data_IF_226817342741
#
_entry.id   IF_226817342741
#
_cell.length_a   1.000
_cell.length_b   1.000
_cell.length_c   1.000
_cell.angle_alpha   90.00
_cell.angle_beta   90.00
_cell.angle_gamma   90.00
#
_symmetry.space_group_name_H-M   'P 1'
#
loop_
_entity.id
_entity.type
_entity.pdbx_description
1 polymer ?
#
# COMPACT_ATOMS: atom_id res chain seq x y z
N UNK A 1 -12.12 30.19 11.01
CA UNK A 1 -12.83 30.33 9.46
C UNK A 1 -11.67 29.43 8.60
N UNK A 2 -12.42 28.75 7.90
CA UNK A 2 -11.85 27.44 6.82
C UNK A 2 -11.17 26.63 7.48
N UNK A 3 -11.53 25.97 8.45
CA UNK A 3 -10.99 24.73 8.71
C UNK A 3 -11.38 23.70 7.47
N UNK A 4 -10.48 24.13 6.09
CA UNK A 4 -11.03 22.43 5.24
C UNK A 4 -10.51 21.35 5.60
N UNK A 5 -11.59 20.74 6.37
CA UNK A 5 -11.09 19.48 6.83
C UNK A 5 -10.85 18.67 5.15
N UNK A 6 -8.90 18.14 5.48
CA UNK A 6 -8.42 17.53 4.82
C UNK A 6 -8.93 15.62 4.89
N UNK A 7 -10.09 15.60 5.40
CA UNK A 7 -10.70 14.26 5.75
C UNK A 7 -11.26 13.76 4.64
N UNK A 8 -10.62 12.74 4.00
CA UNK A 8 -11.04 12.18 2.88
C UNK A 8 -12.47 11.36 3.43
N UNK A 9 -13.97 11.47 2.17
CA UNK A 9 -14.97 11.03 2.74
C UNK A 9 -14.98 9.54 2.88
N UNK A 10 -15.66 9.44 3.69
CA UNK A 10 -15.93 7.34 3.59
C UNK A 10 -15.86 6.55 2.67
N UNK A 11 -16.21 6.98 1.75
CA UNK A 11 -16.32 6.16 0.46
C UNK A 11 -15.01 6.22 -0.60
N UNK A 12 -14.49 7.81 -0.17
CA UNK A 12 -13.06 8.01 -0.65
C UNK A 12 -11.87 7.24 0.16
N UNK A 13 -11.88 6.96 1.51
CA UNK A 13 -10.93 5.94 2.08
C UNK A 13 -11.25 4.86 1.78
N UNK A 14 -12.73 4.11 1.79
CA UNK A 14 -12.56 2.82 1.26
C UNK A 14 -12.43 3.02 -0.44
N UNK A 15 -12.62 3.08 -0.93
CA UNK A 15 -11.81 3.29 -2.66
C UNK A 15 -10.72 3.39 -2.32
N UNK A 16 -9.67 4.63 -1.90
CA UNK A 16 -8.27 3.96 -1.48
C UNK A 16 -7.63 2.90 -0.93
N UNK A 17 -8.53 2.44 0.00
CA UNK A 17 -7.81 1.21 0.89
C UNK A 17 -8.12 0.20 0.06
N UNK A 18 -9.28 -0.56 -0.88
CA UNK A 18 -9.16 -1.53 -1.68
C UNK A 18 -8.42 -1.08 -2.92
N UNK A 19 -7.83 -0.19 -3.48
CA UNK A 19 -7.06 -0.18 -4.19
C UNK A 19 -5.71 -0.77 -4.00
N UNK A 20 -5.38 -0.28 -2.71
CA UNK A 20 -3.94 -0.25 -2.01
C UNK A 20 -4.00 -1.53 -1.74
N UNK A 21 -5.22 -2.56 -1.58
CA UNK A 21 -4.79 -3.95 -1.54
C UNK A 21 -4.99 -4.61 -2.81
N UNK A 22 -5.86 -4.26 -3.68
CA UNK A 22 -5.88 -5.02 -4.81
C UNK A 22 -4.88 -4.86 -6.50
N UNK A 23 -3.94 -5.94 -6.28
CA UNK A 23 -2.77 -6.17 -7.13
C UNK A 23 -2.74 -7.22 -8.00
N UNK A 24 -1.55 -7.07 -9.04
CA UNK A 24 -1.52 -8.36 -9.55
C UNK A 24 -0.92 -9.66 -8.20
N UNK A 25 -0.04 -9.10 -7.64
CA UNK A 25 0.37 -10.48 -6.88
C UNK A 25 -0.92 -10.86 -6.23
N UNK A 26 -2.13 -10.60 -5.78
CA UNK A 26 -3.41 -11.52 -5.65
C UNK A 26 -3.73 -11.94 -6.45
N UNK A 27 -4.07 -12.34 -7.75
CA UNK A 27 -4.01 -12.91 -8.93
C UNK A 27 -2.91 -13.73 -8.84
N UNK A 28 -2.26 -13.83 -9.37
CA UNK A 28 -1.16 -14.41 -9.71
C UNK A 28 -0.83 -15.53 -8.31
N UNK A 29 -0.98 -15.18 -7.27
CA UNK A 29 -0.63 -15.80 -6.10
C UNK A 29 -1.57 -16.73 -5.88
N UNK A 30 -3.18 -15.89 -6.05
CA UNK A 30 -4.17 -17.31 -5.97
C UNK A 30 -4.29 -18.52 -6.81
N UNK A 31 -3.74 -18.09 -8.37
CA UNK A 31 -3.94 -18.67 -9.36
C UNK A 31 -2.64 -19.72 -9.11
N UNK A 32 -1.04 -19.60 -8.65
CA UNK A 32 -0.12 -20.51 -8.04
C UNK A 32 -0.50 -21.11 -6.73
N UNK A 33 -1.52 -20.47 -5.52
CA UNK A 33 -2.09 -20.94 -5.04
C UNK A 33 -3.05 -22.74 -4.97
N UNK A 34 -3.74 -22.28 -5.98
CA UNK A 34 -4.69 -23.18 -6.60
C UNK A 34 -4.07 -23.95 -7.74
N UNK A 35 -2.82 -23.62 -8.55
CA UNK A 35 -2.03 -24.88 -9.03
C UNK A 35 -1.52 -25.63 -8.18
N UNK A 36 -0.59 -25.38 -7.10
CA UNK A 36 0.30 -26.47 -6.49
C UNK A 36 -0.79 -26.98 -5.40
N UNK A 37 -1.88 -26.44 -4.57
CA UNK A 37 -2.65 -26.64 -3.93
C UNK A 37 -3.65 -27.57 -4.34
N UNK A 38 -4.12 -27.36 -5.39
CA UNK A 38 -5.59 -27.98 -5.59
C UNK A 38 -6.66 -27.14 -5.23
N UNK A 39 -7.90 -27.39 -5.20
CA UNK A 39 -8.83 -26.98 -4.62
C UNK A 39 -9.40 -26.39 -2.92
N UNK A 40 -8.40 -27.15 -2.37
CA UNK A 40 -8.22 -27.06 -0.87
C UNK A 40 -7.55 -26.00 -0.70
N UNK A 41 -6.95 -25.43 -1.31
CA UNK A 41 -5.87 -23.89 -1.29
C UNK A 41 -7.08 -22.71 -1.06
N UNK A 42 -8.17 -23.17 -1.84
CA UNK A 42 -9.19 -21.61 -1.68
C UNK A 42 -10.01 -21.63 -0.07
N UNK A 43 -9.98 -22.72 0.51
CA UNK A 43 -10.51 -22.90 1.48
C UNK A 43 -9.73 -22.51 2.78
N UNK A 44 -8.37 -22.70 2.59
CA UNK A 44 -7.42 -22.28 3.65
C UNK A 44 -7.45 -20.94 3.11
N UNK A 45 -7.58 -20.68 1.90
CA UNK A 45 -7.49 -18.91 1.88
C UNK A 45 -8.41 -18.07 2.54
N UNK A 46 -9.65 -18.77 2.53
CA UNK A 46 -10.75 -18.01 3.22
C UNK A 46 -10.60 -18.21 5.16
N UNK A 47 -10.41 -19.21 5.22
CA UNK A 47 -10.02 -19.69 6.71
C UNK A 47 -8.89 -18.07 7.28
N UNK A 48 -7.78 -17.85 6.50
CA UNK A 48 -6.76 -17.44 6.61
C UNK A 48 -6.86 -15.81 6.87
N UNK A 49 -7.79 -15.33 5.50
CA UNK A 49 -8.65 -14.19 5.24
C UNK A 49 -9.45 -13.70 6.83
N UNK A 50 -10.22 -14.94 6.90
CA UNK A 50 -11.53 -14.56 8.55
C UNK A 50 -10.16 -14.40 9.88
N UNK A 51 -9.47 -14.94 9.81
CA UNK A 51 -8.28 -15.05 10.63
C UNK A 51 -7.55 -13.29 10.80
N UNK A 52 -6.82 -13.17 9.81
CA UNK A 52 -6.13 -11.80 9.36
C UNK A 52 -7.41 -10.71 9.25
N UNK A 53 -8.14 -10.78 9.37
CA UNK A 53 -9.43 -9.21 9.26
C UNK A 53 -9.03 -9.28 10.91
N UNK A 54 -8.80 -9.99 11.34
CA UNK A 54 -9.02 -9.55 12.84
C UNK A 54 -7.91 -8.51 13.26
N UNK A 55 -6.93 -9.10 12.71
CA UNK A 55 -5.23 -8.34 12.70
C UNK A 55 -5.39 -6.96 12.13
N UNK A 56 -5.96 -7.01 10.99
CA UNK A 56 -5.85 -5.44 10.24
C UNK A 56 -6.73 -4.71 10.99
N UNK A 57 -8.15 -5.13 11.74
CA UNK A 57 -9.26 -4.41 12.46
C UNK A 57 -8.06 -3.24 13.96
N UNK A 58 -7.50 -4.73 13.96
CA UNK A 58 -6.62 -3.76 15.29
C UNK A 58 -5.42 -3.21 14.62
N UNK A 59 -5.00 -3.01 13.51
CA UNK A 59 -3.36 -2.50 13.22
C UNK A 59 -4.26 -1.27 12.64
N UNK A 60 -5.50 -1.05 11.99
CA UNK A 60 -6.25 -0.09 11.34
C UNK A 60 -6.40 1.08 12.39
N UNK A 61 -7.45 0.39 14.02
CA UNK A 61 -7.74 1.13 14.69
C UNK A 61 -6.23 1.55 15.48
N UNK A 62 -5.25 1.14 15.90
CA UNK A 62 -3.87 1.58 16.39
C UNK A 62 -3.48 2.52 15.08
N UNK A 63 -3.12 2.66 14.19
CA UNK A 63 -2.78 3.74 13.55
C UNK A 63 -3.62 4.64 13.39
N UNK A 64 -4.88 4.79 13.35
CA UNK A 64 -5.77 6.00 13.62
C UNK A 64 -5.73 6.41 15.19
N UNK A 65 -5.58 5.70 16.33
CA UNK A 65 -5.65 6.35 17.33
C UNK A 65 -3.75 6.97 17.95
N UNK A 66 -2.99 6.58 16.81
CA UNK A 66 -1.49 6.89 17.40
C UNK A 66 -0.95 7.56 16.28
N UNK A 67 -1.83 8.57 14.98
CA UNK A 67 -1.37 9.18 13.92
C UNK A 67 -0.78 10.63 14.50
N UNK A 68 -0.40 10.94 13.98
CA UNK A 68 0.23 12.34 14.13
C UNK A 68 0.14 13.14 13.14
N UNK A 69 -0.08 14.67 12.99
CA UNK A 69 0.11 15.60 12.02
C UNK A 69 1.12 15.74 11.50
N UNK A 70 1.39 15.52 10.19
CA UNK A 70 2.59 15.03 8.91
C UNK A 70 3.05 16.93 9.02
N UNK A 71 4.23 17.49 9.17
CA UNK A 71 4.34 18.89 9.22
C UNK A 71 4.85 19.49 7.83
N UNK A 72 5.09 18.28 6.78
CA UNK A 72 5.61 18.22 5.36
C UNK A 72 4.52 18.12 4.07
N UNK A 73 3.19 18.17 4.59
CA UNK A 73 2.01 17.54 3.89
C UNK A 73 0.89 17.95 4.46
N UNK A 74 0.79 18.67 5.25
CA UNK A 74 -0.57 19.20 6.01
C UNK A 74 -1.57 17.88 6.20
N UNK A 75 -0.88 16.99 5.77
CA UNK A 75 -2.03 15.77 6.60
C UNK A 75 -1.57 14.84 7.98
N UNK A 76 -2.29 13.47 8.26
CA UNK A 76 -1.44 12.87 9.07
C UNK A 76 -0.65 11.49 8.49
N UNK A 77 0.27 11.48 9.32
CA UNK A 77 1.10 9.85 9.56
C UNK A 77 1.08 9.37 10.19
N UNK A 78 0.65 7.63 10.31
CA UNK A 78 0.58 7.05 11.25
C UNK A 78 1.16 5.18 10.50
N UNK A 79 0.97 4.38 11.79
CA UNK A 79 0.93 2.74 11.21
C UNK A 79 2.07 2.55 12.11
N UNK A 80 2.26 0.88 11.95
CA UNK A 80 3.06 0.58 13.02
C UNK A 80 4.37 0.73 13.50
N UNK A 81 5.23 1.34 12.79
CA UNK A 81 6.58 2.03 13.25
C UNK A 81 5.72 3.47 14.37
N UNK A 82 4.93 4.06 13.95
CA UNK A 82 4.51 5.20 14.94
C UNK A 82 4.23 4.54 16.06
N UNK A 83 3.06 3.65 16.15
CA UNK A 83 2.47 3.20 17.59
C UNK A 83 3.13 2.54 18.54
N UNK A 84 4.03 1.85 17.56
CA UNK A 84 5.43 1.29 18.24
C UNK A 84 5.99 2.11 19.52
N UNK A 85 6.59 3.27 18.44
CA UNK A 85 7.74 3.95 18.92
C UNK A 85 6.44 4.77 20.42
N UNK A 86 5.57 5.13 20.06
CA UNK A 86 4.32 5.54 20.98
C UNK A 86 4.52 4.68 22.24
N UNK A 87 4.26 3.53 22.14
CA UNK A 87 3.88 2.59 23.15
C UNK A 87 5.12 2.33 24.18
N UNK A 88 5.96 2.35 23.28
CA UNK A 88 7.49 1.93 24.37
C UNK A 88 7.88 3.94 24.80
N UNK A 89 7.64 4.65 24.21
CA UNK A 89 8.08 5.96 25.04
C UNK A 89 7.23 6.54 25.89
N UNK A 90 5.79 5.89 26.07
CA UNK A 90 5.17 5.83 26.86
C UNK A 90 5.49 4.86 28.71
N UNK A 91 6.41 3.87 28.25
CA UNK A 91 6.98 2.95 29.30
C UNK A 91 8.55 3.22 29.77
N UNK A 92 9.37 4.17 28.91
CA UNK A 92 10.49 4.44 29.34
C UNK A 92 10.72 5.72 28.55
N UNK A 93 10.81 6.95 29.63
CA UNK A 93 10.74 8.44 29.32
C UNK A 93 12.71 8.96 28.69
N UNK A 94 13.12 7.77 28.66
CA UNK A 94 14.99 7.90 28.61
C UNK A 94 14.76 7.79 27.09
N UNK A 95 14.53 6.78 26.31
CA UNK A 95 14.44 6.28 25.06
C UNK A 95 14.10 6.94 24.44
N UNK A 96 14.78 7.89 23.34
CA UNK A 96 14.27 8.61 22.48
C UNK A 96 14.38 7.61 20.64
N UNK A 97 15.48 6.83 21.07
CA UNK A 97 15.36 5.88 19.94
C UNK A 97 14.70 4.09 19.97
N UNK A 98 13.48 3.84 19.38
CA UNK A 98 13.70 2.20 19.55
C UNK A 98 13.94 1.59 18.61
N UNK A 99 14.92 0.23 18.69
CA UNK A 99 15.62 -0.31 17.71
C UNK A 99 14.14 -0.84 16.93
N UNK A 100 13.40 -1.49 17.41
CA UNK A 100 12.10 -2.64 17.08
C UNK A 100 11.62 -1.54 15.82
N UNK A 101 10.69 0.01 16.23
CA UNK A 101 10.23 0.56 14.86
C UNK A 101 11.76 1.12 14.08
N UNK A 102 12.83 0.88 14.82
CA UNK A 102 13.65 1.41 13.03
C UNK A 102 13.51 0.04 12.45
N UNK A 103 13.83 -0.71 12.73
CA UNK A 103 13.45 -2.59 12.05
C UNK A 103 12.99 -2.65 11.41
N UNK A 104 11.39 -2.03 12.26
CA UNK A 104 10.17 -1.98 11.17
C UNK A 104 10.37 -1.06 10.44
N UNK A 105 10.60 -0.37 10.06
CA UNK A 105 10.88 0.94 9.23
C UNK A 105 11.51 0.53 8.23
N UNK A 106 12.98 -0.05 8.53
CA UNK A 106 13.52 -0.49 7.27
C UNK A 106 12.98 -2.05 6.31
N UNK A 107 12.68 -2.64 7.33
CA UNK A 107 12.18 -3.92 6.77
C UNK A 107 11.09 -3.65 5.77
N UNK A 108 10.34 -2.76 6.30
CA UNK A 108 9.31 -2.33 5.29
C UNK A 108 9.42 -1.48 4.02
N UNK A 109 10.60 -0.55 4.01
CA UNK A 109 11.26 -0.30 2.86
C UNK A 109 11.92 -1.11 2.00
N UNK A 110 12.83 -1.89 2.58
CA UNK A 110 12.92 -3.11 1.67
C UNK A 110 12.09 -4.04 0.91
N UNK A 111 10.88 -4.28 2.06
CA UNK A 111 9.94 -4.80 1.57
C UNK A 111 9.03 -4.04 -0.13
N UNK A 112 8.78 -2.79 0.84
CA UNK A 112 8.42 -1.97 -1.13
C UNK A 112 9.25 -2.10 -2.21
N UNK A 113 9.94 -1.64 -1.90
CA UNK A 113 11.73 -1.85 -3.02
C UNK A 113 11.24 -3.18 -3.49
N UNK A 114 11.14 -4.11 -2.58
CA UNK A 114 10.70 -5.41 -4.08
C UNK A 114 9.56 -5.85 -4.60
N UNK A 115 8.27 -5.21 -3.79
CA UNK A 115 6.95 -5.16 -4.18
C UNK A 115 6.84 -3.80 -5.67
N UNK A 116 7.65 -3.24 -5.35
CA UNK A 116 7.47 -2.05 -6.83
C UNK A 116 8.47 -2.38 -8.04
N UNK A 117 9.71 -3.61 -7.52
CA UNK A 117 10.14 -4.26 -8.49
C UNK A 117 9.31 -5.13 -9.69
N UNK A 118 8.78 -5.64 -8.35
CA UNK A 118 7.26 -7.06 -9.68
C UNK A 118 6.31 -6.67 -9.84
N UNK A 119 5.89 -5.03 -9.43
CA UNK A 119 4.51 -4.59 -10.26
C UNK A 119 5.40 -4.23 -11.26
N UNK A 120 6.66 -3.45 -11.70
CA UNK A 120 7.17 -2.68 -12.66
C UNK A 120 7.49 -3.94 -13.61
N UNK A 121 7.91 -4.62 -12.98
CA UNK A 121 8.33 -6.14 -14.40
C UNK A 121 6.96 -6.44 -14.82
N UNK A 122 5.95 -7.06 -14.14
CA UNK A 122 4.40 -6.65 -14.68
C UNK A 122 4.01 -6.15 -15.72
N UNK A 123 4.21 -5.15 -15.24
CA UNK A 123 3.54 -3.67 -16.27
C UNK A 123 4.53 -3.83 -17.49
N UNK A 124 5.72 -3.70 -17.60
CA UNK A 124 6.50 -3.98 -18.62
C UNK A 124 6.39 -4.82 -19.07
N UNK A 125 6.24 -6.46 -18.93
CA UNK A 125 5.48 -7.90 -19.30
C UNK A 125 4.77 -7.41 -20.13
N UNK A 126 3.33 -7.46 -19.88
CA UNK A 126 1.74 -6.81 -20.39
C UNK A 126 2.25 -5.88 -21.03
N UNK A 127 3.01 -4.72 -21.62
CA UNK A 127 3.54 -3.85 -22.65
C UNK A 127 3.58 -5.00 -23.54
N UNK A 128 5.06 -5.81 -23.57
CA UNK A 128 5.70 -6.67 -24.63
C UNK A 128 4.64 -7.29 -25.10
N UNK A 129 4.14 -8.33 -24.29
CA UNK A 129 2.94 -9.02 -25.20
C UNK A 129 2.09 -8.42 -25.69
N UNK A 130 1.32 -7.34 -25.41
CA UNK A 130 0.26 -6.47 -25.54
C UNK A 130 0.88 -6.17 -27.11
N UNK A 131 1.99 -5.08 -27.09
CA UNK A 131 2.66 -4.68 -28.32
C UNK A 131 3.90 -4.33 -28.85
N UNK A 132 4.53 -5.31 -28.30
CA UNK A 132 5.60 -6.06 -28.93
C UNK A 132 6.95 -4.98 -28.26
N UNK A 133 6.85 -4.04 -27.59
CA UNK A 133 7.72 -2.68 -26.76
C UNK A 133 8.57 -3.81 -26.47
N UNK A 134 9.60 -3.12 -26.69
CA UNK A 134 11.07 -4.00 -25.59
C UNK A 134 10.87 -3.43 -24.27
N UNK A 135 11.13 -4.14 -22.97
CA UNK A 135 11.36 -3.80 -21.48
C UNK A 135 11.34 -2.61 -21.48
N UNK A 136 12.77 -2.60 -22.02
CA UNK A 136 13.56 -1.25 -21.74
C UNK A 136 12.71 -0.06 -21.95
N UNK A 137 11.70 -0.14 -22.81
CA UNK A 137 11.31 1.43 -23.09
C UNK A 137 10.33 1.68 -22.00
N UNK A 138 9.48 0.82 -21.84
CA UNK A 138 8.24 0.53 -20.46
C UNK A 138 8.15 0.83 -19.56
N UNK A 139 10.11 0.46 -19.17
CA UNK A 139 11.05 0.79 -17.44
C UNK A 139 11.22 1.97 -17.78
N UNK A 140 11.36 2.85 -18.60
CA UNK A 140 11.83 4.35 -18.59
C UNK A 140 11.21 5.22 -18.59
N UNK A 141 10.07 4.44 -19.23
CA UNK A 141 8.51 5.59 -18.88
C UNK A 141 7.76 5.34 -17.79
N UNK A 142 7.44 4.10 -17.03
CA UNK A 142 7.43 4.27 -15.70
C UNK A 142 8.16 5.29 -14.51
N UNK A 143 9.45 4.68 -14.98
CA UNK A 143 10.51 5.57 -14.30
C UNK A 143 10.09 7.30 -14.19
N UNK A 144 9.94 7.92 -15.30
CA UNK A 144 9.54 8.96 -15.55
C UNK A 144 8.15 9.07 -14.90
N UNK A 145 7.24 8.66 -15.27
CA UNK A 145 5.94 8.99 -14.65
C UNK A 145 6.16 8.55 -13.35
N UNK A 146 6.69 8.32 -12.71
CA UNK A 146 6.76 7.86 -11.54
C UNK A 146 7.66 8.85 -11.09
N UNK A 147 8.98 9.13 -11.10
CA UNK A 147 9.08 10.36 -11.01
C UNK A 147 8.32 11.83 -10.85
N UNK A 148 7.78 12.03 -11.71
CA UNK A 148 6.60 13.52 -12.22
C UNK A 148 5.81 13.42 -11.26
N UNK A 149 5.32 11.73 -10.47
CA UNK A 149 3.79 11.74 -9.81
C UNK A 149 4.55 11.95 -8.28
N UNK A 150 5.73 11.51 -8.21
CA UNK A 150 6.18 11.43 -6.74
C UNK A 150 6.67 13.35 -6.30
N UNK A 151 7.21 13.83 -7.41
CA UNK A 151 7.46 15.41 -7.17
C UNK A 151 6.34 15.92 -7.27
N UNK A 152 4.93 15.77 -7.52
CA UNK A 152 3.94 16.44 -7.95
C UNK A 152 3.31 16.20 -6.86
N UNK A 153 3.54 16.95 -5.31
CA UNK A 153 2.57 16.99 -3.98
C UNK A 153 1.38 16.46 -3.98
N UNK A 154 0.38 17.23 -4.72
CA UNK A 154 -0.65 17.14 -5.19
C UNK A 154 -1.62 15.86 -6.50
N UNK A 155 -0.40 15.86 -7.30
CA UNK A 155 -0.97 14.99 -8.14
C UNK A 155 -0.98 13.53 -7.95
N UNK A 156 -0.78 12.66 -6.86
CA UNK A 156 -0.99 11.01 -6.13
C UNK A 156 -1.98 11.58 -6.01
N UNK A 157 -2.56 12.16 -4.68
CA UNK A 157 -4.25 12.23 -5.13
C UNK A 157 -5.02 11.94 -6.04
N UNK A 158 -5.13 13.46 -6.88
CA UNK A 158 -5.75 13.68 -8.10
C UNK A 158 -6.25 12.51 -8.94
N UNK A 159 -4.49 11.82 -8.99
CA UNK A 159 -4.79 10.80 -9.98
C UNK A 159 -4.93 9.55 -9.34
N UNK A 160 -5.02 9.11 -8.18
CA UNK A 160 -5.50 7.82 -7.58
C UNK A 160 -6.96 8.31 -7.39
N UNK A 161 -7.73 9.20 -7.17
CA UNK A 161 -9.53 9.59 -7.23
C UNK A 161 -10.10 9.09 -8.63
N UNK A 162 -8.93 9.08 -9.73
CA UNK A 162 -9.41 8.35 -11.04
C UNK A 162 -9.32 7.56 -11.39
N UNK A 163 -8.09 7.53 -11.03
CA UNK A 163 -7.21 5.86 -11.77
C UNK A 163 -8.11 4.90 -11.02
N UNK A 164 -8.49 4.74 -9.44
CA UNK A 164 -8.57 3.74 -9.20
C UNK A 164 -10.02 3.21 -9.27
N UNK A 165 -11.37 3.73 -9.23
CA UNK A 165 -12.68 3.69 -9.91
C UNK A 165 -12.89 3.17 -11.22
N UNK A 166 -11.58 3.66 -12.30
CA UNK A 166 -11.29 3.01 -13.75
C UNK A 166 -10.72 1.47 -13.27
N UNK A 167 -10.01 1.43 -12.76
CA UNK A 167 -9.21 0.14 -12.52
C UNK A 167 -9.80 -0.56 -11.47
N UNK A 168 -11.03 -0.61 -10.80
CA UNK A 168 -12.20 -1.46 -10.31
C UNK A 168 -13.25 -1.73 -11.29
N UNK A 169 -13.82 -0.90 -12.27
CA UNK A 169 -14.71 -0.58 -13.28
C UNK A 169 -13.96 -1.83 -14.43
N UNK A 170 -12.63 -1.82 -15.12
CA UNK A 170 -12.08 -2.91 -15.52
C UNK A 170 -11.78 -4.06 -14.52
N UNK A 171 -11.81 -4.30 -13.82
CA UNK A 171 -11.56 -5.60 -13.37
C UNK A 171 -12.90 -6.34 -12.60
N UNK A 172 -14.14 -5.61 -12.65
CA UNK A 172 -15.68 -6.24 -13.04
C UNK A 172 -16.00 -6.91 -13.96
#
# INVERSE_FOLDING_TARGET
>A
QDGETTALSACQTLIVSTATRVGMGNLVGVVAAISAGGAGAVFWMWVTALLGSTTAFIEATLAQLYKEEDPLYGGYRGGPAYYMHKFFEKKDKKKRWMPLSVLFALSGLICWCGISQVISNSVASAFKNAFHIPPLYSTIVLVILGAVIVLRKNATVKALDVMVPVMAGLYL
#
